data_IF_403461590961
#
_entry.id   IF_403461590961
#
_cell.length_a   1.000
_cell.length_b   1.000
_cell.length_c   1.000
_cell.angle_alpha   90.00
_cell.angle_beta   90.00
_cell.angle_gamma   90.00
#
_symmetry.space_group_name_H-M   'P 1'
#
loop_
_entity.id
_entity.type
_entity.pdbx_description
1 polymer ?
#
# COMPACT_ATOMS: atom_id res chain seq x y z
N UNK A 1 29.16 -7.49 -23.38
CA UNK A 1 27.80 -8.23 -22.72
C UNK A 1 27.14 -7.37 -21.81
N UNK A 2 25.91 -7.06 -22.55
CA UNK A 2 25.02 -6.31 -22.01
C UNK A 2 24.92 -6.04 -20.26
N UNK A 3 25.16 -4.74 -19.61
CA UNK A 3 25.15 -4.46 -18.62
C UNK A 3 23.47 -5.38 -18.14
N UNK A 4 23.14 -5.72 -16.91
CA UNK A 4 22.27 -5.38 -16.51
C UNK A 4 21.75 -3.82 -15.78
N UNK A 5 21.22 -3.37 -16.42
CA UNK A 5 20.35 -1.99 -16.25
C UNK A 5 19.30 -1.91 -14.64
N UNK A 6 19.96 -3.06 -13.94
CA UNK A 6 18.53 -3.33 -12.88
C UNK A 6 18.65 -2.35 -12.05
N UNK A 7 18.29 -1.00 -11.49
CA UNK A 7 17.81 -0.27 -11.19
C UNK A 7 17.28 -1.04 -9.87
N UNK A 8 17.47 -1.16 -8.61
CA UNK A 8 16.94 -1.65 -7.28
C UNK A 8 16.61 -0.58 -6.84
N UNK A 9 15.32 -0.18 -7.09
CA UNK A 9 14.71 1.31 -6.49
C UNK A 9 14.23 0.68 -4.85
N UNK A 10 14.30 1.24 -4.15
CA UNK A 10 13.87 0.88 -3.01
C UNK A 10 12.36 1.46 -2.89
N UNK A 11 11.83 0.90 -2.75
CA UNK A 11 9.95 0.93 -2.60
C UNK A 11 9.24 0.74 -1.17
N UNK A 12 8.56 1.39 -1.04
CA UNK A 12 7.65 0.95 0.37
C UNK A 12 6.26 1.56 0.27
N UNK A 13 5.54 0.70 0.67
CA UNK A 13 3.91 0.92 0.65
C UNK A 13 3.20 0.80 1.83
N UNK A 14 2.57 2.24 2.14
CA UNK A 14 1.98 2.25 3.49
C UNK A 14 0.72 2.47 2.89
N UNK A 15 -0.49 2.12 3.94
CA UNK A 15 -2.05 2.53 3.61
C UNK A 15 -1.81 3.81 5.41
N UNK A 16 -2.44 4.87 4.92
CA UNK A 16 -3.12 6.02 5.82
C UNK A 16 -4.27 5.81 6.20
N UNK A 17 -5.18 5.44 7.38
CA UNK A 17 -6.55 5.09 7.47
C UNK A 17 -6.64 5.41 8.86
N UNK A 18 -7.49 5.95 9.10
CA UNK A 18 -7.79 6.55 10.39
C UNK A 18 -7.19 7.17 11.27
N UNK A 19 -6.04 7.63 10.65
CA UNK A 19 -4.83 7.72 11.00
C UNK A 19 -3.64 7.33 11.85
N UNK A 20 -4.06 6.01 11.39
CA UNK A 20 -3.23 4.73 11.79
C UNK A 20 -2.38 4.53 10.04
N UNK A 21 -1.43 4.13 10.44
CA UNK A 21 -0.19 3.88 9.34
C UNK A 21 0.22 2.31 9.55
N UNK A 22 0.09 1.81 8.22
CA UNK A 22 -0.13 0.56 8.16
C UNK A 22 0.78 -0.08 7.30
N UNK A 23 1.62 -1.08 6.95
CA UNK A 23 2.66 -1.08 5.76
C UNK A 23 1.71 -2.13 4.84
N UNK A 24 1.79 -1.76 3.48
CA UNK A 24 1.21 -2.85 2.93
C UNK A 24 2.57 -3.59 1.90
N UNK A 25 2.11 -4.69 1.35
CA UNK A 25 2.99 -5.70 0.47
C UNK A 25 1.96 -5.60 -0.77
N UNK A 26 2.77 -5.33 -2.00
CA UNK A 26 2.37 -5.67 -3.02
C UNK A 26 2.87 -7.01 -3.59
N UNK A 27 1.74 -7.77 -3.63
CA UNK A 27 1.84 -9.29 -4.24
C UNK A 27 1.77 -9.67 -5.71
N UNK A 28 1.18 -8.79 -6.10
CA UNK A 28 1.08 -8.33 -7.68
C UNK A 28 0.43 -7.05 -8.20
N UNK A 29 0.82 -7.05 -9.12
CA UNK A 29 0.33 -5.41 -9.72
C UNK A 29 -1.16 -4.96 -9.21
N UNK A 30 -1.50 -5.76 -9.38
CA UNK A 30 -3.24 -5.29 -9.15
C UNK A 30 -3.96 -5.53 -7.08
N UNK A 31 -2.90 -6.35 -6.79
CA UNK A 31 -3.09 -6.89 -5.28
C UNK A 31 -2.77 -6.48 -4.25
N UNK A 32 -2.70 -5.53 -3.25
CA UNK A 32 -2.10 -5.27 -1.95
C UNK A 32 -2.13 -5.74 -0.80
N UNK A 33 -1.50 -6.34 0.14
CA UNK A 33 -1.84 -6.86 1.44
C UNK A 33 -1.36 -6.11 2.46
N UNK A 34 -1.88 -6.24 3.93
CA UNK A 34 -1.65 -5.88 5.23
C UNK A 34 -0.54 -6.69 5.36
N UNK A 35 1.15 -5.82 5.88
CA UNK A 35 1.96 -6.42 6.40
C UNK A 35 1.69 -7.18 7.50
N UNK A 36 1.19 -6.39 8.50
CA UNK A 36 0.34 -6.70 10.07
C UNK A 36 -0.97 -6.92 9.98
N UNK A 37 -1.67 -7.72 10.91
CA UNK A 37 -3.44 -7.67 10.97
C UNK A 37 -3.11 -6.43 11.97
N UNK A 38 -4.34 -5.60 11.36
CA UNK A 38 -5.34 -4.86 12.32
C UNK A 38 -6.65 -4.93 12.56
N UNK A 39 -7.21 -4.24 13.09
CA UNK A 39 -8.29 -4.60 13.31
C UNK A 39 -9.69 -4.14 12.56
N UNK A 40 -10.02 -4.55 12.57
CA UNK A 40 -11.84 -4.28 11.57
C UNK A 40 -11.64 -2.93 10.93
N UNK A 41 -11.48 -2.34 9.81
CA UNK A 41 -11.75 -1.09 8.66
C UNK A 41 -12.75 -1.14 8.92
N UNK A 42 -14.11 -0.09 8.74
CA UNK A 42 -15.47 -0.08 7.67
C UNK A 42 -14.97 0.79 6.95
N UNK A 43 -16.14 0.83 6.07
CA UNK A 43 -16.08 1.73 4.71
C UNK A 43 -15.23 3.27 5.04
N UNK A 44 -14.33 3.67 3.99
CA UNK A 44 -13.81 4.83 4.64
C UNK A 44 -12.88 5.07 3.46
N UNK A 45 -12.71 6.43 3.94
CA UNK A 45 -11.48 7.12 2.84
C UNK A 45 -10.03 6.62 3.31
N UNK A 46 -8.28 6.56 2.74
CA UNK A 46 -7.84 6.72 3.27
C UNK A 46 -6.56 7.05 1.91
N UNK A 47 -5.27 6.91 2.50
CA UNK A 47 -4.27 7.75 1.58
C UNK A 47 -3.12 6.36 1.04
N UNK A 48 -3.24 5.90 -0.03
CA UNK A 48 -1.56 5.20 -0.16
C UNK A 48 -0.48 6.06 -0.39
N UNK A 49 0.57 5.96 0.25
CA UNK A 49 1.62 6.37 0.43
C UNK A 49 3.18 5.21 -0.31
N UNK A 50 3.40 5.96 -1.55
CA UNK A 50 4.07 5.14 -2.38
C UNK A 50 5.70 6.01 -2.30
N UNK A 51 6.49 5.09 -1.76
CA UNK A 51 8.20 5.82 -1.33
C UNK A 51 8.74 5.33 -2.17
N UNK A 52 9.32 5.64 -3.10
CA UNK A 52 11.04 4.99 -4.14
C UNK A 52 11.47 5.98 -3.87
N UNK A 53 12.77 5.29 -3.20
CA UNK A 53 14.20 6.19 -3.12
C UNK A 53 14.12 7.17 -2.41
N UNK A 54 13.19 7.25 -1.55
CA UNK A 54 12.84 8.14 -0.57
C UNK A 54 12.01 9.87 -0.89
N UNK A 55 11.41 9.63 -2.24
CA UNK A 55 10.58 10.57 -3.08
C UNK A 55 8.91 9.63 -2.51
N UNK A 56 8.12 10.34 -1.76
CA UNK A 56 6.62 9.95 -1.06
C UNK A 56 5.53 10.01 -2.17
N UNK A 57 5.00 9.65 -3.04
CA UNK A 57 4.10 9.70 -3.70
C UNK A 57 2.69 8.84 -2.64
N UNK A 58 1.27 10.49 -2.43
CA UNK A 58 0.35 9.93 -2.10
C UNK A 58 -0.72 10.09 -2.84
N UNK A 59 -1.38 8.89 -2.94
CA UNK A 59 -2.83 8.76 -3.53
C UNK A 59 -3.94 8.28 -2.71
N UNK A 60 -4.78 9.20 -2.50
CA UNK A 60 -6.53 9.07 -2.06
C UNK A 60 -7.10 7.71 -2.77
N UNK A 61 -7.25 7.27 -1.55
CA UNK A 61 -7.91 5.68 -1.85
C UNK A 61 -9.30 5.75 -1.37
N UNK A 62 -10.43 5.31 -2.10
CA UNK A 62 -11.64 4.41 -1.08
C UNK A 62 -11.54 3.32 -0.88
N UNK A 63 -12.19 2.60 0.27
CA UNK A 63 -12.19 1.17 0.75
C UNK A 63 -13.54 1.26 1.25
N UNK A 64 -14.03 0.77 -0.06
CA UNK A 64 -15.54 0.87 -0.09
C UNK A 64 -16.19 -0.31 1.05
N UNK A 65 -15.01 -1.66 0.87
CA UNK A 65 -15.71 -2.42 1.97
C UNK A 65 -15.24 -2.33 2.96
N UNK A 66 -14.56 -1.54 3.66
CA UNK A 66 -13.58 -1.20 4.83
C UNK A 66 -12.12 -2.58 4.56
N UNK A 67 -11.52 -3.15 6.05
CA UNK A 67 -10.39 -3.83 5.85
C UNK A 67 -10.74 -4.93 7.15
N UNK A 68 -11.46 -5.94 6.52
CA UNK A 68 -11.70 -7.41 7.11
C UNK A 68 -11.02 -8.87 7.82
N UNK A 69 -9.88 -8.44 7.16
CA UNK A 69 -8.53 -9.41 7.05
C UNK A 69 -7.41 -8.97 6.51
N UNK A 70 -6.40 -9.08 6.03
CA UNK A 70 -5.35 -8.76 5.39
C UNK A 70 -4.93 -8.20 3.81
N UNK A 71 -6.02 -8.71 2.92
CA UNK A 71 -7.02 -8.44 1.77
C UNK A 71 -7.11 -6.63 1.61
N UNK A 72 -6.56 -5.97 1.13
CA UNK A 72 -7.34 -4.52 0.57
C UNK A 72 -7.75 -4.84 -0.73
N UNK A 73 -8.78 -4.01 -1.02
CA UNK A 73 -9.27 -3.90 -2.63
C UNK A 73 -9.79 -2.74 -2.55
N UNK A 74 -9.38 -1.57 -3.35
CA UNK A 74 -9.52 -0.11 -2.90
C UNK A 74 -9.67 0.49 -4.70
N UNK A 75 -10.25 1.87 -5.04
CA UNK A 75 -10.56 1.89 -6.15
C UNK A 75 -10.15 3.30 -6.34
#
# INVERSE_FOLDING_TARGET
MPNPTGHSSKVTLDLLVNGAKIGLSQVCPDELFLEAACEPIPPTDGQVLIGIDGVIKIMDVFLPHGITGRRVSYY
#
